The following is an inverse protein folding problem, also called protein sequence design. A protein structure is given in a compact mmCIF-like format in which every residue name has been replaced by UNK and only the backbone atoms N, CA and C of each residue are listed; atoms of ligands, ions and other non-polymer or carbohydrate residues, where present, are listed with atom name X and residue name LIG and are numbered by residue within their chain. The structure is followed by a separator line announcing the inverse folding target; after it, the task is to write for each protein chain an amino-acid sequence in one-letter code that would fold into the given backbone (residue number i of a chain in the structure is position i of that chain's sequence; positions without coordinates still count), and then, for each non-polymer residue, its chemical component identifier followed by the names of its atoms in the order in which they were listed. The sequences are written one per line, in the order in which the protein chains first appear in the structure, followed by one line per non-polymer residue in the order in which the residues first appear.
data_IF_086567103560
#
_entry.id   IF_086567103560
#
_cell.length_a   1.000
_cell.length_b   1.000
_cell.length_c   1.000
_cell.angle_alpha   90.00
_cell.angle_beta   90.00
_cell.angle_gamma   90.00
#
_symmetry.space_group_name_H-M   'P 1'
#
loop_
_entity.id
_entity.type
_entity.pdbx_description
1 polymer ?
#
# COMPACT_ATOMS: atom_id res chain seq x y z
N UNK A 1 -6.19 -2.05 21.32
CA UNK A 1 -6.35 -3.24 20.03
C UNK A 1 -5.34 -2.51 19.13
N UNK A 2 -3.86 -2.80 19.12
CA UNK A 2 -3.09 -2.54 17.40
C UNK A 2 -4.31 -3.53 16.68
N UNK A 3 -4.79 -2.21 15.61
CA UNK A 3 -5.15 -3.12 14.59
C UNK A 3 -4.00 -3.98 13.42
N UNK A 4 -4.50 -5.12 13.91
CA UNK A 4 -3.40 -6.09 13.14
C UNK A 4 -3.79 -5.94 11.67
N UNK A 5 -2.37 -5.58 11.49
CA UNK A 5 -2.28 -4.97 9.81
C UNK A 5 -2.15 -6.38 9.07
N UNK A 6 -3.22 -6.80 8.21
CA UNK A 6 -3.69 -7.63 7.60
C UNK A 6 -3.57 -7.11 6.29
N UNK A 7 -2.50 -7.76 5.69
CA UNK A 7 -2.07 -7.26 4.10
C UNK A 7 -3.14 -7.92 3.23
N UNK A 8 -3.51 -8.91 3.41
CA UNK A 8 -4.38 -9.89 2.19
C UNK A 8 -5.61 -8.67 2.54
N UNK A 9 -6.37 -8.62 3.81
CA UNK A 9 -7.57 -7.96 3.58
C UNK A 9 -7.73 -6.24 3.37
N UNK A 10 -6.36 -5.52 3.09
CA UNK A 10 -5.61 -4.38 2.49
C UNK A 10 -6.02 -4.58 0.88
N UNK A 11 -5.36 -5.65 0.50
CA UNK A 11 -5.13 -5.61 -0.68
C UNK A 11 -6.56 -6.27 -1.26
N UNK A 12 -7.43 -6.86 -0.94
CA UNK A 12 -8.79 -7.27 -1.55
C UNK A 12 -9.52 -6.30 -1.43
N UNK A 13 -9.64 -5.02 -0.60
CA UNK A 13 -10.12 -3.93 -1.24
C UNK A 13 -10.03 -3.13 -1.83
N UNK A 14 -8.11 -3.07 -2.63
CA UNK A 14 -8.34 -2.36 -3.33
C UNK A 14 -8.71 -2.89 -4.60
N UNK A 15 -8.94 -1.42 -5.61
CA UNK A 15 -9.25 -1.25 -7.47
C UNK A 15 -8.05 -2.12 -7.81
N UNK A 16 -8.51 -3.16 -8.92
CA UNK A 16 -7.61 -4.06 -9.84
C UNK A 16 -6.57 -3.06 -10.86
N UNK A 17 -7.12 -1.73 -11.00
CA UNK A 17 -5.74 -1.36 -11.48
C UNK A 17 -4.92 -0.17 -10.71
N UNK A 18 -5.22 0.11 -9.16
CA UNK A 18 -4.53 0.53 -8.15
C UNK A 18 -3.37 -0.51 -7.60
N UNK A 19 -4.26 -1.90 -7.39
CA UNK A 19 -3.29 -3.22 -7.08
C UNK A 19 -2.41 -3.42 -8.35
N UNK A 20 -2.13 -2.94 -9.78
CA UNK A 20 -1.54 -3.58 -10.73
C UNK A 20 -0.37 -2.22 -10.66
N UNK A 21 -0.73 -1.46 -10.22
CA UNK A 21 0.37 0.06 -9.89
C UNK A 21 0.93 -0.32 -8.69
N UNK A 22 0.64 -0.77 -7.91
CA UNK A 22 1.45 -0.90 -6.57
C UNK A 22 1.91 -2.05 -6.54
N UNK A 23 1.88 -3.19 -7.07
CA UNK A 23 2.58 -4.36 -7.65
C UNK A 23 3.77 -4.17 -8.37
N UNK A 24 3.62 -3.35 -9.53
CA UNK A 24 4.35 -3.13 -10.41
C UNK A 24 5.97 -2.32 -9.55
N UNK A 25 5.22 -1.29 -8.69
CA UNK A 25 6.10 -0.38 -8.20
C UNK A 25 6.31 -0.77 -6.55
N UNK A 26 6.19 -1.99 -6.39
CA UNK A 26 5.98 -2.13 -4.81
C UNK A 26 7.03 -2.44 -4.27
N UNK A 27 8.62 -1.30 -4.77
CA UNK A 27 9.81 -1.54 -4.03
C UNK A 27 9.97 0.22 -4.37
N UNK A 28 10.05 0.75 -4.79
CA UNK A 28 9.87 2.12 -5.19
C UNK A 28 9.03 3.05 -4.67
N UNK A 29 9.38 3.87 -4.57
CA UNK A 29 8.88 5.16 -3.51
C UNK A 29 7.49 5.43 -4.08
N UNK A 30 6.20 5.75 -3.76
CA UNK A 30 4.88 6.01 -4.41
C UNK A 30 4.75 7.51 -4.71
N UNK A 31 4.78 7.34 -6.10
CA UNK A 31 4.47 8.78 -6.93
C UNK A 31 3.07 9.62 -6.18
N UNK A 32 3.04 10.25 -6.04
CA UNK A 32 2.13 11.48 -5.25
C UNK A 32 0.59 11.07 -5.80
N UNK A 33 0.16 10.85 -7.34
CA UNK A 33 -0.72 10.11 -7.76
C UNK A 33 -1.12 9.01 -7.13
N UNK A 34 -0.74 8.15 -6.82
CA UNK A 34 -0.82 6.78 -6.08
C UNK A 34 -1.11 6.84 -4.93
N UNK A 35 -0.19 8.22 -4.31
CA UNK A 35 -0.61 8.25 -2.90
C UNK A 35 -2.16 8.60 -2.54
N UNK A 36 -2.66 9.89 -3.33
CA UNK A 36 -4.27 9.84 -3.38
C UNK A 36 -4.78 8.91 -3.75
N UNK A 37 -4.35 8.05 -4.60
CA UNK A 37 -5.46 6.38 -4.87
C UNK A 37 -5.50 5.83 -3.72
N UNK A 38 -4.66 5.41 -2.77
CA UNK A 38 -4.38 4.95 -1.43
C UNK A 38 -4.80 5.91 -0.72
N UNK A 39 -5.13 6.90 -0.32
CA UNK A 39 -5.90 7.70 0.43
C UNK A 39 -7.59 7.93 0.54
N UNK A 40 -7.56 7.54 -0.86
CA UNK A 40 -8.98 7.93 -1.19
C UNK A 40 -9.66 6.18 -1.02
N UNK A 41 -8.70 5.11 -0.64
CA UNK A 41 -9.38 3.72 -1.00
C UNK A 41 -9.28 3.63 1.22
N UNK A 42 -8.20 4.17 1.53
CA UNK A 42 -8.33 4.49 3.02
C UNK A 42 -9.67 5.18 3.48
N UNK A 43 -10.18 6.26 3.07
CA UNK A 43 -10.98 6.94 3.57
C UNK A 43 -12.31 6.09 2.94
N UNK A 44 -12.67 5.76 1.85
CA UNK A 44 -13.16 4.50 1.60
C UNK A 44 -13.99 3.41 2.03
N UNK A 45 -12.87 2.53 2.83
CA UNK A 45 -12.96 1.21 3.29
C UNK A 45 -12.67 1.41 4.47
N UNK A 46 -12.37 2.44 4.97
CA UNK A 46 -11.86 1.98 6.29
C UNK A 46 -10.70 1.50 7.04
N UNK A 47 -9.71 1.22 6.03
CA UNK A 47 -8.38 0.11 6.06
C UNK A 47 -7.26 1.11 6.53
N UNK A 48 -6.89 0.40 7.22
CA UNK A 48 -5.62 1.30 8.15
C UNK A 48 -4.36 1.76 6.80
N UNK A 49 -4.30 2.86 6.93
CA UNK A 49 -2.71 2.98 6.06
C UNK A 49 -1.98 2.11 5.82
N UNK A 50 -1.51 1.89 4.43
CA UNK A 50 -0.37 0.58 4.43
C UNK A 50 0.85 1.37 3.25
N UNK A 51 0.87 2.50 3.19
CA UNK A 51 2.48 3.34 3.55
C UNK A 51 2.31 4.17 4.62
N UNK A 52 4.14 4.52 4.32
CA UNK A 52 5.20 4.95 5.36
C UNK A 52 5.82 6.02 4.71
N UNK A 53 6.27 6.81 5.38
CA UNK A 53 7.68 8.09 4.91
C UNK A 53 8.74 6.82 4.96
N UNK A 54 9.64 6.98 3.91
CA UNK A 54 10.70 6.51 3.22
C UNK A 54 11.67 6.67 4.60
N UNK A 55 12.12 5.97 4.93
CA UNK A 55 13.26 6.48 6.42
C UNK A 55 14.63 6.87 6.06
N UNK A 56 15.07 6.74 4.51
CA UNK A 56 16.20 7.53 3.78
C UNK A 56 16.32 8.74 3.43
N UNK A 57 14.76 9.93 3.23
CA UNK A 57 14.57 10.75 2.53
C UNK A 57 13.65 11.50 3.16
N UNK A 58 12.65 10.86 4.08
CA UNK A 58 11.35 11.20 4.57
C UNK A 58 10.68 12.37 4.04
N UNK A 59 11.43 12.10 2.73
CA UNK A 59 10.21 13.56 2.05
C UNK A 59 9.60 12.52 0.85
N UNK A 60 9.43 11.29 0.76
CA UNK A 60 9.26 10.45 -0.12
C UNK A 60 8.08 9.03 0.62
N UNK A 61 7.04 8.63 -0.08
CA UNK A 61 6.99 7.58 0.88
C UNK A 61 6.62 5.86 0.15
N UNK A 62 6.61 4.99 0.77
CA UNK A 62 6.70 3.66 0.30
C UNK A 62 5.65 2.51 1.25
N UNK A 63 5.30 1.47 0.35
CA UNK A 63 4.39 0.81 0.68
C UNK A 63 4.52 0.31 2.01
N UNK A 64 3.61 -0.14 2.79
CA UNK A 64 4.08 -0.88 4.24
C UNK A 64 4.92 -1.76 4.13
N UNK A 65 6.10 -2.42 4.76
CA UNK A 65 7.15 -3.79 4.46
C UNK A 65 5.99 -4.77 4.75
N UNK A 66 4.93 -5.25 4.92
CA UNK A 66 3.96 -6.43 5.47
C UNK A 66 3.12 -6.14 4.19
N UNK A 67 3.14 -5.55 3.44
CA UNK A 67 2.46 -5.37 1.84
C UNK A 67 3.17 -5.45 1.07
N UNK A 68 4.15 -5.31 1.14
CA UNK A 68 5.30 -5.82 -0.23
C UNK A 68 6.08 -6.97 0.53
N UNK A 69 6.14 -7.26 1.45
CA UNK A 69 6.19 -8.75 1.49
C UNK A 69 4.99 -9.72 1.30
N UNK A 70 3.53 -9.65 1.26
CA UNK A 70 2.36 -10.27 0.81
C UNK A 70 2.22 -10.01 -0.77
N UNK A 71 2.65 -9.37 -1.07
CA UNK A 71 2.64 -8.93 -2.87
C UNK A 71 4.12 -9.63 -3.38
N UNK A 72 5.22 -10.31 -2.75
CA UNK A 72 5.95 -11.02 -3.08
C UNK A 72 5.74 -12.55 -3.03
N UNK A 73 4.51 -12.53 -2.38
CA UNK A 73 3.94 -14.31 -2.16
C UNK A 73 2.80 -14.18 -2.62
N UNK A 74 1.99 -13.13 -2.83
CA UNK A 74 1.13 -13.27 -3.95
C UNK A 74 1.34 -13.84 -5.03
N UNK A 75 1.72 -15.44 -5.64
CA UNK A 75 1.58 -15.19 -7.43
C UNK A 75 0.87 -15.02 -7.85
N UNK A 76 0.90 -14.16 -9.02
CA UNK A 76 0.08 -13.27 -9.94
C UNK A 76 -0.57 -15.19 -10.60
#
# INVERSE_FOLDING_TARGET
MDAVFEAEAIWRVLPADLRSALHAQSTEPLADELLGKCSAVVEKHGVPVFWRPDPDTFSQYRLHPALVEYLKTAKS
#
